data_IF_175242204044
#
_entry.id   IF_175242204044
#
_cell.length_a   1.000
_cell.length_b   1.000
_cell.length_c   1.000
_cell.angle_alpha   90.00
_cell.angle_beta   90.00
_cell.angle_gamma   90.00
#
_symmetry.space_group_name_H-M   'P 1'
#
loop_
_entity.id
_entity.type
_entity.pdbx_description
1 polymer ?
#
# COMPACT_ATOMS: atom_id res chain seq x y z
N UNK A 1 -14.56 -7.63 18.24
CA UNK A 1 -13.21 -8.35 18.63
C UNK A 1 -12.47 -8.68 17.30
N UNK A 2 -12.30 -7.81 16.18
CA UNK A 2 -11.40 -8.65 15.39
C UNK A 2 -9.79 -8.51 15.51
N UNK A 3 -9.23 -9.04 15.02
CA UNK A 3 -8.13 -9.35 14.86
C UNK A 3 -7.18 -7.98 14.59
N UNK A 4 -7.69 -7.07 14.00
CA UNK A 4 -7.42 -5.52 14.14
C UNK A 4 -6.85 -4.66 15.70
N UNK A 5 -8.12 -4.82 15.83
CA UNK A 5 -8.22 -4.43 17.23
C UNK A 5 -6.82 -3.91 18.12
N UNK A 6 -5.84 -4.75 18.22
CA UNK A 6 -4.45 -4.74 18.82
C UNK A 6 -3.86 -4.43 18.07
N UNK A 7 -3.75 -4.04 16.65
CA UNK A 7 -2.61 -3.39 16.11
C UNK A 7 -2.16 -1.91 16.64
N UNK A 8 -1.40 -1.47 16.86
CA UNK A 8 -0.52 -0.32 17.43
C UNK A 8 0.32 0.38 16.06
N UNK A 9 0.54 -0.61 15.25
CA UNK A 9 1.87 0.08 14.20
C UNK A 9 1.65 -0.78 13.05
N UNK A 10 1.29 -0.34 11.69
CA UNK A 10 1.21 -1.20 10.64
C UNK A 10 2.05 -0.58 9.27
N UNK A 11 2.91 -1.46 8.38
CA UNK A 11 3.25 -0.84 7.75
C UNK A 11 2.93 -1.40 6.33
N UNK A 12 1.98 -0.76 5.35
CA UNK A 12 1.73 -1.19 4.00
C UNK A 12 2.66 -1.34 3.07
N UNK A 13 3.31 -2.49 2.23
CA UNK A 13 4.04 -2.65 1.10
C UNK A 13 3.20 -2.57 -0.29
N UNK A 14 3.85 -1.81 -0.95
CA UNK A 14 2.59 -1.70 -2.44
C UNK A 14 3.66 -1.88 -3.42
N UNK A 15 3.61 -2.22 -4.41
CA UNK A 15 4.85 -2.54 -5.39
C UNK A 15 4.83 -1.22 -6.52
N UNK A 16 3.50 -0.56 -6.66
CA UNK A 16 3.51 0.72 -7.66
C UNK A 16 2.75 1.76 -6.75
N UNK A 17 2.63 2.91 -7.07
CA UNK A 17 1.66 3.82 -6.14
C UNK A 17 0.17 3.93 -6.45
N UNK A 18 -0.75 3.48 -6.22
CA UNK A 18 -2.09 2.97 -6.47
C UNK A 18 -2.28 1.82 -5.69
N UNK A 19 -1.47 0.73 -5.56
CA UNK A 19 -1.92 -0.42 -5.40
C UNK A 19 -2.17 -0.68 -3.54
N UNK A 20 -1.65 0.56 -2.84
CA UNK A 20 -2.33 0.16 -1.18
C UNK A 20 -3.53 0.83 -0.99
N UNK A 21 -4.04 1.46 -2.14
CA UNK A 21 -5.46 1.85 -2.00
C UNK A 21 -6.45 1.49 -3.01
N UNK A 22 -6.23 0.54 -3.84
CA UNK A 22 -7.27 -0.44 -4.48
C UNK A 22 -6.96 -1.51 -3.75
N UNK A 23 -5.98 -2.07 -3.85
CA UNK A 23 -5.48 -3.76 -2.38
C UNK A 23 -6.67 -3.40 -1.33
N UNK A 24 -5.76 -2.49 -0.32
CA UNK A 24 -6.02 -2.35 0.76
C UNK A 24 -6.97 -1.16 1.56
N UNK A 25 -6.63 -0.27 0.93
CA UNK A 25 -7.15 0.90 1.50
C UNK A 25 -8.42 1.42 1.70
N UNK A 26 -9.18 0.15 2.39
CA UNK A 26 -10.26 0.17 2.97
C UNK A 26 -10.04 -0.32 4.84
N UNK A 27 -8.88 -1.36 4.93
CA UNK A 27 -8.32 -1.98 5.73
C UNK A 27 -7.02 -0.24 6.22
N UNK A 28 -6.70 0.08 5.42
CA UNK A 28 -5.51 0.76 5.73
C UNK A 28 -6.73 2.37 6.83
N UNK A 29 -7.49 2.70 6.12
CA UNK A 29 -8.52 3.84 6.69
C UNK A 29 -9.35 3.25 8.11
N UNK A 30 -9.59 1.83 8.29
CA UNK A 30 -9.98 1.08 9.41
C UNK A 30 -9.02 1.54 10.59
N UNK A 31 -7.54 0.82 10.08
CA UNK A 31 -6.63 1.22 11.14
C UNK A 31 -6.41 2.30 11.49
N UNK A 32 -5.73 3.27 10.34
CA UNK A 32 -6.20 4.82 10.81
C UNK A 32 -7.10 5.06 11.96
N UNK A 33 -8.50 5.12 11.72
CA UNK A 33 -9.76 5.36 12.13
C UNK A 33 -9.51 4.49 13.67
N UNK A 34 -8.59 3.69 14.10
CA UNK A 34 -8.93 3.05 15.42
C UNK A 34 -7.69 3.68 16.16
N UNK A 35 -6.17 4.46 15.46
CA UNK A 35 -5.69 5.14 16.14
C UNK A 35 -4.25 4.53 15.91
N UNK A 36 -4.39 3.60 14.42
CA UNK A 36 -2.86 2.66 14.59
C UNK A 36 -1.90 3.53 13.95
N UNK A 37 -0.95 3.87 14.15
CA UNK A 37 0.25 4.04 13.63
C UNK A 37 0.91 3.47 11.95
N UNK A 38 -0.07 4.27 10.67
CA UNK A 38 0.28 3.13 9.51
C UNK A 38 1.38 4.05 8.71
N UNK A 39 2.40 3.48 8.22
CA UNK A 39 3.44 3.85 7.02
C UNK A 39 3.34 2.79 6.00
N UNK A 40 3.76 3.35 4.67
CA UNK A 40 3.28 3.40 3.54
C UNK A 40 4.59 3.14 3.04
N UNK A 41 4.97 2.34 2.37
CA UNK A 41 6.22 1.44 1.48
C UNK A 41 5.86 1.25 -0.13
N UNK A 42 5.81 2.61 -0.96
CA UNK A 42 6.08 2.39 -2.46
C UNK A 42 7.18 1.81 -2.52
N UNK A 43 7.38 0.47 -3.27
CA UNK A 43 8.30 0.23 -3.78
C UNK A 43 8.88 0.42 -5.10
N UNK A 44 8.45 0.98 -6.20
CA UNK A 44 8.47 1.22 -7.16
C UNK A 44 7.86 2.68 -7.90
N UNK A 45 8.41 2.93 -8.63
CA UNK A 45 7.47 4.60 -9.40
C UNK A 45 7.07 4.38 -11.00
N UNK A 46 6.50 4.98 -10.92
CA UNK A 46 5.88 4.91 -12.35
C UNK A 46 7.46 5.58 -13.44
N UNK A 47 7.53 4.46 -14.22
CA UNK A 47 8.97 5.18 -15.10
C UNK A 47 8.27 4.42 -16.60
N UNK A 48 8.82 5.54 -17.52
CA UNK A 48 8.87 4.92 -18.79
C UNK A 48 8.98 3.55 -18.76
N UNK A 49 9.05 2.59 -19.87
CA UNK A 49 9.25 1.03 -20.43
C UNK A 49 10.28 1.68 -20.32
N UNK A 50 11.52 0.62 -20.48
CA UNK A 50 12.68 0.14 -20.21
C UNK A 50 13.47 -0.47 -21.66
N UNK A 51 12.04 -1.13 -22.29
CA UNK A 51 12.18 -1.21 -23.10
C UNK A 51 11.32 -1.02 -24.90
N UNK A 52 11.91 -0.65 -26.09
CA UNK A 52 11.03 -0.35 -26.99
C UNK A 52 9.71 -1.02 -27.21
N UNK A 53 8.94 -0.37 -27.96
CA UNK A 53 7.87 -1.66 -29.17
C UNK A 53 8.41 -2.63 -29.36
N UNK A 54 9.72 -2.61 -30.12
CA UNK A 54 9.69 -3.22 -31.03
C UNK A 54 10.64 -4.66 -30.16
N UNK A 55 10.57 -4.50 -28.61
CA UNK A 55 11.35 -5.30 -28.22
C UNK A 55 10.36 -5.88 -26.99
N UNK A 56 9.21 -5.30 -26.88
CA UNK A 56 7.98 -6.07 -25.86
C UNK A 56 7.18 -7.45 -26.67
#
# INVERSE_FOLDING_TARGET
>A
MTALDSVQRALVIAPHPDDEVLGCGGTIARLVSMGCHVEILVVTRGMAPLFDEAQA
#
